data_IF_336132726441
#
_entry.id   IF_336132726441
#
_cell.length_a   1.000
_cell.length_b   1.000
_cell.length_c   1.000
_cell.angle_alpha   90.00
_cell.angle_beta   90.00
_cell.angle_gamma   90.00
#
_symmetry.space_group_name_H-M   'P 1'
#
loop_
_entity.id
_entity.type
_entity.pdbx_description
1 polymer ?
#
# COMPACT_ATOMS: atom_id res chain seq x y z
N UNK A 1 -9.68 20.58 -27.22
CA UNK A 1 -10.21 19.38 -26.68
C UNK A 1 -10.34 19.36 -25.30
N UNK A 2 -11.32 19.00 -24.79
CA UNK A 2 -11.88 18.72 -23.52
C UNK A 2 -11.11 17.92 -23.25
N UNK A 3 -10.47 17.49 -22.59
CA UNK A 3 -10.38 16.34 -21.63
C UNK A 3 -11.48 16.04 -20.91
N UNK A 4 -12.45 15.13 -21.60
CA UNK A 4 -13.48 14.35 -20.58
C UNK A 4 -12.87 13.78 -19.19
N UNK A 5 -12.49 14.62 -17.94
CA UNK A 5 -12.16 14.10 -16.98
C UNK A 5 -13.19 13.07 -16.73
N UNK A 6 -13.21 11.85 -17.05
CA UNK A 6 -13.79 10.94 -16.03
C UNK A 6 -13.89 10.54 -14.90
N UNK A 7 -14.28 10.81 -14.33
CA UNK A 7 -14.50 10.79 -12.65
C UNK A 7 -15.32 9.84 -12.55
N UNK A 8 -14.65 8.40 -11.68
CA UNK A 8 -14.82 7.70 -11.14
C UNK A 8 -15.58 8.05 -9.93
N UNK A 9 -16.46 7.95 -9.93
CA UNK A 9 -17.88 7.94 -8.53
C UNK A 9 -17.59 6.45 -8.07
N UNK A 10 -17.99 6.68 -6.55
CA UNK A 10 -18.52 4.79 -5.91
C UNK A 10 -19.78 5.01 -5.43
N UNK A 11 -20.63 4.34 -5.46
CA UNK A 11 -21.73 4.37 -4.62
C UNK A 11 -21.70 3.56 -3.44
N UNK A 12 -22.08 3.73 -2.05
CA UNK A 12 -21.83 2.96 -0.85
C UNK A 12 -22.89 3.28 -0.42
N UNK A 13 -23.60 1.84 -0.07
CA UNK A 13 -25.48 1.98 0.72
C UNK A 13 -25.64 1.78 2.13
N UNK A 14 -25.03 3.13 2.15
CA UNK A 14 -25.47 3.56 4.45
C UNK A 14 -26.20 2.94 4.73
N UNK A 15 -26.04 2.02 6.04
CA UNK A 15 -27.08 1.31 6.88
C UNK A 15 -27.61 2.32 8.11
N UNK A 16 -27.10 3.04 8.46
CA UNK A 16 -27.18 4.06 9.36
C UNK A 16 -27.68 4.59 8.43
N UNK A 17 -27.84 5.46 7.16
CA UNK A 17 -28.26 6.82 7.16
C UNK A 17 -29.64 6.45 5.80
N UNK A 18 -29.71 5.01 5.61
CA UNK A 18 -30.62 4.51 4.89
C UNK A 18 -30.72 4.83 3.69
N UNK A 19 -29.49 5.30 2.80
CA UNK A 19 -29.67 6.09 1.68
C UNK A 19 -28.22 6.00 0.98
N UNK A 20 -28.36 5.85 -0.46
CA UNK A 20 -26.85 5.78 -1.39
C UNK A 20 -26.22 7.08 -1.24
N UNK A 21 -24.93 6.79 -1.15
CA UNK A 21 -24.14 7.91 -0.59
C UNK A 21 -23.30 7.88 -1.70
N UNK A 22 -22.52 8.96 -2.68
CA UNK A 22 -21.93 8.76 -3.83
C UNK A 22 -20.43 9.63 -2.60
N UNK A 23 -19.35 8.19 -3.32
CA UNK A 23 -18.11 8.92 -3.15
C UNK A 23 -16.67 9.08 -3.84
N UNK A 24 -16.32 9.44 -3.78
CA UNK A 24 -14.57 9.50 -4.71
C UNK A 24 -13.29 9.70 -4.50
N UNK A 25 -12.77 8.87 -4.29
CA UNK A 25 -10.72 9.02 -4.41
C UNK A 25 -10.62 10.45 -4.43
N UNK A 26 -9.68 11.37 -3.54
CA UNK A 26 -9.36 12.64 -3.61
C UNK A 26 -7.88 12.34 -4.93
N UNK A 27 -7.50 11.56 -4.64
CA UNK A 27 -6.72 11.19 -5.98
C UNK A 27 -6.77 9.80 -6.43
N UNK A 28 -7.24 9.70 -7.69
CA UNK A 28 -8.04 8.64 -8.47
C UNK A 28 -7.11 7.80 -9.35
N UNK A 29 -5.85 8.74 -9.43
CA UNK A 29 -4.61 8.10 -9.94
C UNK A 29 -3.67 7.05 -9.37
N UNK A 30 -3.75 7.37 -7.90
CA UNK A 30 -3.31 6.49 -6.91
C UNK A 30 -3.94 5.41 -6.84
N UNK A 31 -5.47 4.76 -7.13
CA UNK A 31 -5.83 4.08 -7.04
C UNK A 31 -5.35 2.71 -7.68
N UNK A 32 -4.93 3.31 -9.27
CA UNK A 32 -4.25 2.34 -10.22
C UNK A 32 -2.94 1.91 -9.99
N UNK A 33 -2.21 2.29 -8.53
CA UNK A 33 -0.73 2.07 -7.91
C UNK A 33 -0.97 1.05 -6.61
N UNK A 34 -0.71 0.28 -7.42
CA UNK A 34 -0.64 -1.14 -6.60
C UNK A 34 0.03 -1.54 -5.10
N UNK A 35 0.76 -0.07 -4.64
CA UNK A 35 1.13 0.52 -3.30
C UNK A 35 0.92 1.10 -2.81
N UNK A 36 -0.23 1.69 -3.20
CA UNK A 36 -1.01 2.60 -2.25
C UNK A 36 -2.22 1.89 -1.46
N UNK A 37 -2.31 2.39 -0.45
CA UNK A 37 -3.24 2.23 0.66
C UNK A 37 -4.49 3.10 1.08
N UNK A 38 -5.46 3.27 0.42
CA UNK A 38 -6.44 4.59 0.68
C UNK A 38 -6.53 4.40 2.48
N UNK A 39 -6.46 6.05 2.83
CA UNK A 39 -6.93 5.95 4.32
C UNK A 39 -8.68 7.09 4.55
N UNK A 40 -9.25 7.36 5.20
CA UNK A 40 -10.26 7.69 5.77
C UNK A 40 -9.93 9.04 4.79
N UNK A 41 -9.21 9.91 4.79
CA UNK A 41 -8.57 11.25 4.48
C UNK A 41 -8.89 11.07 2.91
N UNK A 42 -8.48 9.83 2.29
CA UNK A 42 -8.22 9.95 0.89
C UNK A 42 -9.98 9.89 0.43
N UNK A 43 -10.91 9.74 1.28
CA UNK A 43 -12.41 9.60 0.83
C UNK A 43 -12.85 10.72 0.54
N UNK A 44 -13.22 11.09 -0.31
CA UNK A 44 -13.98 12.12 -0.75
C UNK A 44 -15.31 11.74 -0.74
N UNK A 45 -16.55 12.83 -0.26
CA UNK A 45 -18.17 12.08 -0.22
C UNK A 45 -18.82 13.59 -0.98
N UNK A 46 -19.35 13.03 -1.95
CA UNK A 46 -19.77 14.12 -3.06
C UNK A 46 -21.22 14.97 -2.73
N UNK A 47 -21.91 13.50 -1.78
CA UNK A 47 -23.06 14.11 -1.16
C UNK A 47 -22.99 15.06 -0.18
N UNK A 48 -24.24 15.75 0.19
CA UNK A 48 -24.61 17.00 1.20
C UNK A 48 -25.31 15.97 2.38
N UNK A 49 -23.96 15.91 3.55
CA UNK A 49 -24.02 15.30 4.86
C UNK A 49 -23.03 16.28 5.86
N UNK A 50 -23.41 16.21 7.11
CA UNK A 50 -23.18 16.71 7.99
C UNK A 50 -21.82 16.57 8.40
N UNK A 51 -21.04 17.49 9.81
CA UNK A 51 -19.70 16.27 9.75
C UNK A 51 -19.95 15.52 10.61
N UNK A 52 -20.83 14.79 11.41
CA UNK A 52 -21.42 13.53 12.35
C UNK A 52 -21.36 12.47 11.08
N UNK A 53 -22.48 12.63 9.84
CA UNK A 53 -22.99 11.91 9.18
C UNK A 53 -21.13 11.45 8.13
N UNK A 54 -20.32 12.32 8.35
CA UNK A 54 -19.75 12.28 6.92
C UNK A 54 -18.49 11.23 7.83
N UNK A 55 -18.50 11.00 9.19
CA UNK A 55 -17.16 10.75 9.72
C UNK A 55 -18.23 9.08 10.06
N UNK A 56 -19.37 8.76 10.23
CA UNK A 56 -20.18 7.80 10.30
C UNK A 56 -19.88 7.16 8.59
N UNK A 57 -20.33 7.96 7.62
CA UNK A 57 -20.24 6.98 6.03
C UNK A 57 -18.55 6.76 5.94
N UNK A 58 -17.87 7.22 5.96
CA UNK A 58 -16.35 7.51 5.89
C UNK A 58 -15.87 5.79 6.63
N UNK A 59 -16.54 5.39 7.95
CA UNK A 59 -15.68 4.36 8.72
C UNK A 59 -16.53 3.22 7.92
N UNK A 60 -17.66 3.49 7.52
CA UNK A 60 -18.49 2.63 6.72
C UNK A 60 -17.68 1.91 5.65
N UNK A 61 -17.10 3.34 4.90
CA UNK A 61 -16.61 2.78 3.67
C UNK A 61 -15.48 1.98 4.20
N UNK A 62 -14.53 2.73 5.09
CA UNK A 62 -13.35 1.89 5.14
C UNK A 62 -13.59 0.41 5.99
N UNK A 63 -14.48 -0.04 6.65
CA UNK A 63 -15.33 -1.06 7.05
C UNK A 63 -15.06 -2.21 6.16
N UNK A 64 -16.00 -1.70 4.71
CA UNK A 64 -16.40 -2.39 3.57
C UNK A 64 -15.02 -2.96 3.16
N UNK A 65 -14.02 -1.92 2.66
CA UNK A 65 -12.74 -2.18 2.14
C UNK A 65 -11.57 -2.76 2.79
N UNK A 66 -12.00 -2.68 4.47
CA UNK A 66 -10.80 -3.49 5.22
C UNK A 66 -10.59 -5.47 4.52
N UNK A 67 -11.66 -6.00 4.48
CA UNK A 67 -10.87 -7.43 4.12
C UNK A 67 -9.63 -7.22 3.03
N UNK A 68 -9.95 -6.32 2.14
CA UNK A 68 -8.72 -6.28 0.35
C UNK A 68 -7.46 -5.36 1.10
N UNK A 69 -8.01 -4.79 1.76
CA UNK A 69 -7.12 -3.76 2.79
C UNK A 69 -5.55 -4.52 3.73
N UNK A 70 -6.44 -5.95 4.35
CA UNK A 70 -5.97 -6.64 4.91
C UNK A 70 -4.85 -7.32 4.29
N UNK A 71 -6.23 -8.16 3.34
CA UNK A 71 -4.73 -9.23 2.43
C UNK A 71 -3.38 -8.33 1.72
N UNK A 72 -3.74 -7.24 1.53
CA UNK A 72 -2.66 -6.50 0.56
C UNK A 72 -1.77 -6.30 1.93
N UNK A 73 -2.17 -5.70 3.00
CA UNK A 73 -0.76 -5.81 4.23
C UNK A 73 -0.30 -7.24 4.38
N UNK A 74 -0.83 -8.23 4.74
CA UNK A 74 -0.19 -9.36 4.43
C UNK A 74 0.54 -9.51 3.68
N UNK A 75 0.28 -9.32 2.54
CA UNK A 75 1.20 -9.35 1.15
C UNK A 75 2.37 -8.81 1.53
N UNK A 76 2.44 -7.51 1.96
CA UNK A 76 3.57 -6.87 1.77
C UNK A 76 4.43 -7.09 2.97
N UNK A 77 3.85 -7.43 4.15
CA UNK A 77 4.05 -8.11 5.35
C UNK A 77 5.10 -9.55 5.31
N UNK A 78 4.81 -10.27 4.21
CA UNK A 78 5.18 -11.47 3.68
C UNK A 78 6.65 -11.45 2.57
N UNK A 79 6.23 -10.59 1.86
CA UNK A 79 7.43 -9.80 0.78
C UNK A 79 8.24 -9.45 1.84
N UNK A 80 8.63 -8.73 2.70
CA UNK A 80 9.21 -7.97 3.62
C UNK A 80 10.09 -8.61 4.54
N UNK A 81 8.95 -10.02 4.65
CA UNK A 81 9.82 -11.27 5.59
C UNK A 81 10.75 -12.06 5.46
N UNK A 82 10.45 -11.99 3.06
CA UNK A 82 10.97 -13.08 2.54
C UNK A 82 12.36 -12.19 2.04
N UNK A 83 11.94 -11.07 2.02
CA UNK A 83 12.83 -10.26 1.58
C UNK A 83 14.58 -9.76 2.77
N UNK A 84 13.88 -9.88 3.58
CA UNK A 84 14.43 -10.18 5.39
C UNK A 84 15.46 -11.30 5.29
N UNK A 85 14.61 -12.57 4.80
CA UNK A 85 15.27 -13.64 5.06
C UNK A 85 16.30 -13.96 3.90
N UNK A 86 16.02 -13.42 2.49
CA UNK A 86 17.43 -13.66 1.68
C UNK A 86 18.49 -13.13 1.91
N UNK A 87 17.99 -11.49 2.60
CA UNK A 87 19.37 -10.55 3.33
C UNK A 87 20.13 -11.61 4.17
N UNK A 88 19.20 -12.47 5.32
CA UNK A 88 19.90 -13.14 6.41
C UNK A 88 20.37 -14.43 5.67
N UNK A 89 20.45 -14.95 4.65
CA UNK A 89 21.23 -15.70 3.63
C UNK A 89 22.30 -15.36 3.26
N UNK A 90 22.20 -13.96 3.13
CA UNK A 90 24.12 -13.80 2.83
C UNK A 90 23.68 -13.94 0.95
N UNK A 91 24.28 -13.09 0.02
CA UNK A 91 24.80 -13.59 -1.12
C UNK A 91 25.61 -14.48 -0.63
N UNK A 92 25.18 -15.73 -2.13
CA UNK A 92 26.31 -16.60 -1.84
C UNK A 92 27.54 -16.84 -2.21
N UNK A 93 28.71 -16.13 -1.39
CA UNK A 93 29.94 -15.47 -1.43
C UNK A 93 30.53 -16.51 -2.52
N UNK A 94 30.15 -17.50 -2.47
CA UNK A 94 31.01 -18.88 -3.29
C UNK A 94 30.67 -18.59 -4.95
N UNK A 95 30.09 -17.06 -5.43
CA UNK A 95 30.32 -16.51 -6.73
C UNK A 95 31.06 -15.79 -7.23
N UNK A 96 31.69 -15.01 -6.06
CA UNK A 96 33.22 -14.13 -6.12
C UNK A 96 34.55 -14.77 -5.57
N UNK A 97 34.86 -15.67 -6.63
CA UNK A 97 36.36 -15.76 -6.56
C UNK A 97 37.27 -15.38 -6.60
N UNK A 98 37.30 -13.66 -6.09
CA UNK A 98 38.48 -12.78 -6.36
C UNK A 98 38.31 -11.70 -5.32
N UNK A 99 39.41 -11.36 -4.56
CA UNK A 99 39.88 -10.56 -3.69
C UNK A 99 39.42 -10.93 -2.08
N UNK A 100 40.04 -11.92 -1.35
CA UNK A 100 40.56 -11.83 -0.49
C UNK A 100 42.08 -11.70 -0.56
N UNK A 101 42.63 -10.67 0.00
CA UNK A 101 44.03 -10.47 0.14
C UNK A 101 44.45 -11.71 1.17
N UNK A 102 45.91 -12.26 0.82
CA UNK A 102 46.66 -13.75 1.62
C UNK A 102 46.76 -12.90 3.70
N UNK A 103 46.43 -13.91 4.01
CA UNK A 103 46.89 -13.49 5.53
C UNK A 103 47.86 -13.10 5.99
N UNK A 104 48.12 -12.10 6.23
CA UNK A 104 49.63 -11.05 6.84
C UNK A 104 50.97 -12.06 7.03
N UNK A 105 51.33 -13.31 7.54
CA UNK A 105 51.47 -13.86 7.82
C UNK A 105 52.77 -14.19 7.01
N UNK A 106 52.78 -13.93 5.45
CA UNK A 106 53.70 -15.06 4.40
C UNK A 106 54.42 -13.55 3.89
N UNK A 107 54.59 -11.97 4.71
CA UNK A 107 55.47 -11.12 4.55
C UNK A 107 56.70 -10.99 5.16
N UNK A 108 57.13 -12.37 5.81
CA UNK A 108 58.62 -12.30 6.48
C UNK A 108 59.17 -13.50 5.99
N UNK A 109 59.38 -13.80 4.83
CA UNK A 109 60.60 -14.42 4.45
C UNK A 109 60.88 -13.47 2.94
N UNK A 110 61.75 -12.98 3.05
CA UNK A 110 62.57 -12.55 2.23
C UNK A 110 63.94 -11.63 2.02
#
# INVERSE_FOLDING_TARGET
>A
MKTESNNIYFIINSEELKREVAWEWRDQKKQFFQTWVPTEADIVLIDELTPDERALVKAEIMHELEPELREERLRRNKKAMEKRARERRGPNIERWGACVAPPIEERRNK
#
